data_IF_705432800465
#
_entry.id   IF_705432800465
#
_cell.length_a   1.000
_cell.length_b   1.000
_cell.length_c   1.000
_cell.angle_alpha   90.00
_cell.angle_beta   90.00
_cell.angle_gamma   90.00
#
_symmetry.space_group_name_H-M   'P 1'
#
loop_
_entity.id
_entity.type
_entity.pdbx_description
1 polymer ?
#
# COMPACT_ATOMS: atom_id res chain seq x y z
N UNK A 1 13.25 -8.86 -8.42
CA UNK A 1 11.76 -9.47 -7.83
C UNK A 1 11.00 -8.71 -6.66
N UNK A 2 10.24 -8.26 -7.03
CA UNK A 2 9.21 -7.63 -5.79
C UNK A 2 9.36 -8.53 -4.75
N UNK A 3 9.54 -9.72 -4.46
CA UNK A 3 9.57 -10.57 -3.60
C UNK A 3 11.15 -10.44 -2.92
N UNK A 4 12.03 -10.47 -3.74
CA UNK A 4 13.40 -10.35 -3.29
C UNK A 4 13.46 -8.90 -2.58
N UNK A 5 13.15 -7.73 -2.96
CA UNK A 5 12.89 -6.40 -2.43
C UNK A 5 12.11 -6.27 -1.72
N UNK A 6 11.28 -7.25 -1.21
CA UNK A 6 10.41 -7.22 0.48
C UNK A 6 11.31 -7.93 1.19
N UNK A 7 11.83 -9.23 1.06
CA UNK A 7 12.73 -9.56 1.80
C UNK A 7 14.04 -8.46 2.32
N UNK A 8 14.40 -8.32 1.49
CA UNK A 8 15.78 -7.37 2.02
C UNK A 8 15.17 -6.30 2.92
N UNK A 9 13.96 -5.20 2.25
CA UNK A 9 13.57 -4.51 3.40
C UNK A 9 13.45 -4.58 4.86
N UNK A 10 12.61 -6.20 4.83
CA UNK A 10 12.24 -6.34 6.49
C UNK A 10 13.67 -7.07 7.13
N UNK A 11 15.07 -6.48 6.45
CA UNK A 11 16.48 -6.82 7.19
C UNK A 11 16.20 -5.40 7.82
N UNK A 12 15.98 -4.28 7.41
CA UNK A 12 16.03 -2.95 7.70
C UNK A 12 14.89 -2.66 8.71
N UNK A 13 13.65 -3.09 8.20
CA UNK A 13 12.63 -2.13 8.67
C UNK A 13 11.50 -3.09 9.71
N UNK A 14 11.33 -3.26 10.68
CA UNK A 14 10.64 -4.14 11.03
C UNK A 14 8.89 -4.41 10.17
N UNK A 15 8.44 -3.25 10.02
CA UNK A 15 6.77 -3.91 9.28
C UNK A 15 7.42 -3.03 7.55
N UNK A 16 6.91 -4.15 6.72
CA UNK A 16 7.14 -3.78 5.24
C UNK A 16 5.86 -4.10 4.61
N UNK A 17 5.18 -3.33 4.10
CA UNK A 17 4.22 -4.01 3.34
C UNK A 17 4.19 -3.71 1.57
N UNK A 18 3.36 -4.28 1.18
CA UNK A 18 2.94 -4.17 -0.20
C UNK A 18 1.93 -3.51 -0.79
N UNK A 19 1.60 -2.13 -1.39
CA UNK A 19 0.17 -1.62 -1.65
C UNK A 19 0.32 -1.74 -3.33
N UNK A 20 -0.74 -1.98 -3.76
CA UNK A 20 -1.14 -1.32 -5.65
C UNK A 20 -2.25 -0.09 -5.61
N UNK A 21 -1.87 0.55 -6.63
CA UNK A 21 -3.14 1.46 -7.44
C UNK A 21 -3.11 0.71 -9.01
N UNK A 22 -4.26 1.83 -9.60
CA UNK A 22 -4.73 1.23 -10.81
C UNK A 22 -4.69 2.57 -11.74
N UNK A 23 -3.57 2.48 -12.40
CA UNK A 23 -3.52 3.70 -13.94
C UNK A 23 -3.39 3.54 -14.84
N UNK A 24 -4.08 3.82 -15.66
CA UNK A 24 -4.85 3.04 -16.61
C UNK A 24 -3.49 2.90 -17.96
N UNK A 25 -2.56 4.13 -17.87
CA UNK A 25 -1.12 4.33 -18.64
C UNK A 25 -0.06 3.88 -18.10
N UNK A 26 0.12 3.12 -17.16
CA UNK A 26 1.24 2.64 -16.22
C UNK A 26 1.21 1.02 -17.05
N UNK A 27 2.23 0.56 -17.42
CA UNK A 27 2.58 -1.04 -17.64
C UNK A 27 1.41 -2.15 -17.01
N UNK A 28 0.54 -2.47 -18.08
CA UNK A 28 -0.32 -3.45 -17.42
C UNK A 28 -1.31 -2.76 -16.77
N UNK A 29 -2.05 -1.90 -16.76
CA UNK A 29 -3.08 -0.46 -16.59
C UNK A 29 -2.86 -0.23 -14.59
N UNK A 30 -1.72 -0.74 -14.11
CA UNK A 30 -1.47 -0.64 -12.40
C UNK A 30 0.12 -0.51 -12.24
N UNK A 31 0.28 -0.15 -10.67
CA UNK A 31 1.63 -0.09 -10.17
C UNK A 31 1.73 -0.09 -8.82
N UNK A 32 2.67 -0.97 -7.97
CA UNK A 32 2.95 -1.05 -6.30
C UNK A 32 3.62 -0.01 -5.79
N UNK A 33 3.46 0.02 -4.70
CA UNK A 33 4.19 0.36 -3.78
C UNK A 33 4.96 -0.42 -2.46
N UNK A 34 5.97 -0.18 -2.33
CA UNK A 34 6.47 -0.64 -1.13
C UNK A 34 6.78 0.17 -0.02
N UNK A 35 5.64 -0.07 1.25
CA UNK A 35 5.63 0.86 2.29
C UNK A 35 6.11 0.26 3.81
N UNK A 36 7.45 1.01 3.86
CA UNK A 36 8.31 0.59 5.19
C UNK A 36 8.05 0.96 6.18
N UNK A 37 8.23 0.79 7.27
CA UNK A 37 8.27 1.61 8.92
C UNK A 37 9.13 1.16 9.63
N UNK A 38 9.62 2.07 10.31
CA UNK A 38 10.82 1.93 11.62
C UNK A 38 10.05 1.55 12.91
N UNK A 39 8.88 1.98 12.96
CA UNK A 39 7.79 1.51 14.54
C UNK A 39 7.14 0.30 13.98
N UNK A 40 7.46 -0.57 14.95
CA UNK A 40 7.31 -1.73 15.03
C UNK A 40 6.00 -2.09 15.01
N UNK A 41 4.92 -1.02 15.96
CA UNK A 41 3.68 -1.05 16.09
C UNK A 41 2.69 -0.46 15.56
N UNK A 42 3.79 0.03 14.07
CA UNK A 42 2.47 0.54 13.16
C UNK A 42 2.09 -0.57 12.29
N UNK A 43 0.89 -0.49 12.16
CA UNK A 43 -0.08 -0.50 11.18
C UNK A 43 0.02 0.31 10.08
N UNK A 44 0.83 -0.39 9.24
CA UNK A 44 0.74 1.08 7.74
C UNK A 44 -0.43 0.83 6.92
N UNK A 45 -1.76 -0.11 6.71
CA UNK A 45 -2.52 -0.40 6.41
C UNK A 45 -3.82 0.56 6.83
N UNK A 46 -3.79 0.60 7.98
CA UNK A 46 -4.44 1.86 8.73
C UNK A 46 -4.21 3.14 8.33
N UNK A 47 -4.81 3.70 7.66
CA UNK A 47 -4.72 5.35 7.77
C UNK A 47 -4.94 6.22 9.14
N UNK A 48 -3.66 6.91 9.88
CA UNK A 48 -3.26 7.21 11.23
C UNK A 48 -4.03 8.88 10.61
N UNK A 49 -3.78 9.55 9.50
CA UNK A 49 -4.20 11.02 9.27
C UNK A 49 -5.22 10.35 8.64
N UNK A 50 -6.66 11.27 9.38
CA UNK A 50 -8.03 11.35 8.41
C UNK A 50 -8.32 12.65 7.99
N UNK A 51 -9.17 12.75 7.30
CA UNK A 51 -9.77 13.45 6.90
C UNK A 51 -11.08 13.39 7.40
N UNK A 52 -11.99 14.32 7.06
CA UNK A 52 -13.80 14.56 7.20
C UNK A 52 -13.66 14.10 5.92
N UNK A 53 -15.10 13.17 5.24
CA UNK A 53 -15.34 12.78 4.02
C UNK A 53 -15.43 13.92 2.86
N UNK A 54 -15.78 15.04 3.39
CA UNK A 54 -16.34 16.44 2.94
C UNK A 54 -14.99 17.22 1.99
N UNK A 55 -13.95 17.29 3.17
CA UNK A 55 -12.74 17.44 2.99
C UNK A 55 -11.96 16.41 1.64
N UNK A 56 -11.87 15.04 2.06
CA UNK A 56 -11.14 14.04 1.25
C UNK A 56 -12.26 13.84 0.20
N UNK A 57 -13.17 14.41 -0.72
CA UNK A 57 -14.20 14.62 -1.76
C UNK A 57 -13.48 15.78 -2.65
N UNK A 58 -12.77 16.86 -1.86
CA UNK A 58 -12.39 18.37 -2.11
C UNK A 58 -11.00 18.49 -2.63
N UNK A 59 -10.12 17.57 -1.92
CA UNK A 59 -8.92 17.48 -1.54
C UNK A 59 -8.34 16.26 -3.02
N UNK A 60 -9.17 14.94 -3.08
CA UNK A 60 -8.57 14.15 -3.52
C UNK A 60 -9.80 13.22 -4.42
N UNK A 61 -8.93 12.92 -5.92
CA UNK A 61 -9.93 12.21 -7.03
C UNK A 61 -10.49 10.86 -6.68
N UNK A 62 -9.08 10.71 -6.28
CA UNK A 62 -8.90 8.71 -6.25
C UNK A 62 -8.68 8.23 -4.51
N UNK A 63 -7.95 9.17 -3.83
CA UNK A 63 -7.67 8.25 -2.79
C UNK A 63 -8.60 9.15 -1.69
N UNK A 64 -9.08 8.12 -0.69
CA UNK A 64 -9.85 8.26 0.27
C UNK A 64 -9.54 6.72 1.17
N UNK A 65 -9.71 7.03 2.34
CA UNK A 65 -9.22 6.08 3.40
C UNK A 65 -9.43 4.37 3.11
N UNK A 66 -10.95 4.46 2.50
CA UNK A 66 -11.14 3.03 1.92
C UNK A 66 -10.35 2.39 0.55
N UNK A 67 -10.12 3.36 0.22
CA UNK A 67 -9.17 3.06 -1.38
C UNK A 67 -7.58 2.99 -0.63
N UNK A 68 -7.44 3.73 0.46
CA UNK A 68 -5.88 3.21 1.01
C UNK A 68 -6.17 1.47 1.84
N UNK A 69 -6.64 1.49 2.84
CA UNK A 69 -7.16 0.09 3.01
C UNK A 69 -7.33 -0.95 1.91
N UNK A 70 -8.15 -0.99 0.82
CA UNK A 70 -8.08 -1.85 0.07
C UNK A 70 -6.75 -2.09 -1.01
N UNK A 71 -5.93 -0.60 -1.04
CA UNK A 71 -4.41 -0.84 -1.68
C UNK A 71 -3.70 -2.13 -1.23
N UNK A 72 -3.93 -2.20 0.01
CA UNK A 72 -3.43 -3.74 0.58
C UNK A 72 -3.69 -5.26 0.56
N UNK A 73 -4.96 -4.98 -0.21
CA UNK A 73 -5.66 -6.08 -0.72
C UNK A 73 -5.07 -6.92 -1.74
N UNK A 74 -4.09 -7.97 -1.77
CA UNK A 74 -3.53 -7.88 -3.53
C UNK A 74 -4.31 -9.34 -3.84
N UNK A 75 -4.55 -9.54 -5.57
CA UNK A 75 -4.95 -10.83 -5.66
C UNK A 75 -3.97 -12.13 -5.34
N UNK A 76 -4.59 -13.34 -5.10
CA UNK A 76 -4.13 -14.47 -4.36
C UNK A 76 -2.62 -14.77 -4.72
N UNK A 77 -2.47 -14.92 -6.25
CA UNK A 77 -1.05 -15.19 -6.81
C UNK A 77 -0.09 -14.40 -6.01
N UNK A 78 -0.10 -12.98 -5.93
CA UNK A 78 0.93 -11.80 -5.56
C UNK A 78 0.89 -12.00 -4.08
N UNK A 79 -0.53 -12.43 -3.36
CA UNK A 79 -0.32 -12.72 -1.99
C UNK A 79 0.07 -13.94 -1.61
N UNK A 80 0.03 -14.65 -2.06
CA UNK A 80 1.02 -16.11 -1.74
C UNK A 80 2.50 -15.97 -2.05
N UNK A 81 2.92 -15.09 -3.27
CA UNK A 81 4.24 -14.18 -3.53
C UNK A 81 5.05 -13.77 -2.33
N UNK A 82 4.24 -13.18 -1.58
CA UNK A 82 4.35 -11.58 -1.03
C UNK A 82 4.68 -12.13 0.45
N UNK A 83 3.60 -13.12 0.88
CA UNK A 83 3.25 -13.53 2.36
C UNK A 83 4.72 -13.98 2.87
#
# INVERSE_FOLDING_TARGET
MITELKKLMREVFPVVEYAYTTIPTYPSGQIGFLVACKDAERNVREPLRKWSREEEDKLCRYYNQEIHRASFILPNFARKALE
#
